data_IF_392463353483
#
_entry.id   IF_392463353483
#
_cell.length_a   1.000
_cell.length_b   1.000
_cell.length_c   1.000
_cell.angle_alpha   90.00
_cell.angle_beta   90.00
_cell.angle_gamma   90.00
#
_symmetry.space_group_name_H-M   'P 1'
#
loop_
_entity.id
_entity.type
_entity.pdbx_description
1 polymer ?
#
# COMPACT_ATOMS: atom_id res chain seq x y z
N UNK A 1 -11.54 -30.74 -3.66
CA UNK A 1 -11.83 -29.19 -2.60
C UNK A 1 -10.42 -28.08 -3.45
N UNK A 2 -11.19 -27.91 -4.62
CA UNK A 2 -10.63 -26.44 -5.70
C UNK A 2 -10.88 -25.15 -4.83
N UNK A 3 -9.32 -24.88 -4.53
CA UNK A 3 -9.51 -23.67 -4.13
C UNK A 3 -9.52 -22.81 -4.85
N UNK A 4 -10.30 -22.01 -5.46
CA UNK A 4 -10.26 -20.48 -6.24
C UNK A 4 -9.65 -19.71 -5.86
N UNK A 5 -8.56 -20.18 -6.64
CA UNK A 5 -7.78 -18.81 -7.10
C UNK A 5 -8.23 -17.56 -7.45
N UNK A 6 -8.69 -16.63 -6.40
CA UNK A 6 -8.72 -15.31 -6.55
C UNK A 6 -8.02 -14.85 -7.43
N UNK A 7 -7.53 -14.40 -8.54
CA UNK A 7 -6.64 -14.07 -9.23
C UNK A 7 -6.43 -12.13 -9.01
N UNK A 8 -5.71 -12.20 -7.90
CA UNK A 8 -5.47 -11.11 -7.26
C UNK A 8 -4.48 -10.07 -8.43
N UNK A 9 -4.80 -9.32 -9.02
CA UNK A 9 -3.71 -8.37 -9.62
C UNK A 9 -2.77 -7.75 -8.69
N UNK A 10 -1.22 -7.72 -9.01
CA UNK A 10 -0.33 -7.35 -8.06
C UNK A 10 -0.93 -6.26 -7.25
N UNK A 11 -0.90 -6.60 -5.87
CA UNK A 11 -1.39 -5.62 -5.06
C UNK A 11 -0.86 -4.30 -4.87
N UNK A 12 -1.44 -2.98 -5.00
CA UNK A 12 -0.95 -1.67 -4.91
C UNK A 12 -0.56 -1.57 -3.55
N UNK A 13 0.42 -1.40 -3.20
CA UNK A 13 1.04 -0.66 -1.76
C UNK A 13 0.97 0.81 -1.72
N UNK A 14 0.44 1.19 -0.31
CA UNK A 14 0.70 2.64 -0.36
C UNK A 14 1.30 3.11 1.11
N UNK A 15 2.24 4.40 0.71
CA UNK A 15 2.94 4.80 2.13
C UNK A 15 1.89 5.81 2.64
N UNK A 16 1.78 5.19 4.00
CA UNK A 16 0.78 5.51 4.93
C UNK A 16 2.16 6.10 5.67
N UNK A 17 1.33 7.28 6.53
CA UNK A 17 1.78 8.56 7.76
C UNK A 17 0.84 8.61 8.58
N UNK A 18 1.87 8.29 10.07
CA UNK A 18 1.08 8.24 11.26
C UNK A 18 0.38 10.48 11.46
N UNK A 19 -0.94 9.91 11.48
CA UNK A 19 -0.71 11.43 11.61
C UNK A 19 -1.19 12.12 12.94
N UNK A 20 -0.11 11.32 14.21
CA UNK A 20 0.23 11.62 15.72
C UNK A 20 1.95 12.02 14.91
N UNK A 21 2.89 11.63 14.80
CA UNK A 21 4.04 11.54 13.89
C UNK A 21 4.41 11.82 12.56
N UNK A 22 4.23 12.73 11.85
CA UNK A 22 5.18 12.78 10.36
C UNK A 22 5.81 12.43 10.38
N UNK A 23 6.96 11.47 10.94
CA UNK A 23 8.27 11.15 10.40
C UNK A 23 7.73 9.34 10.52
N UNK A 24 6.84 9.19 11.15
CA UNK A 24 6.43 7.59 11.01
C UNK A 24 6.03 7.39 9.99
N UNK A 25 6.29 6.56 8.81
CA UNK A 25 5.85 6.40 7.60
C UNK A 25 6.19 4.46 7.75
N UNK A 26 4.69 4.02 7.26
CA UNK A 26 4.78 2.33 7.12
C UNK A 26 4.56 2.02 5.35
N UNK A 27 4.71 1.05 5.45
CA UNK A 27 3.57 0.53 4.22
C UNK A 27 2.66 -0.30 3.76
N UNK A 28 1.41 -0.52 3.54
CA UNK A 28 0.45 -1.16 3.65
C UNK A 28 -0.27 -0.87 2.29
N UNK A 29 -0.79 -2.36 1.74
CA UNK A 29 -1.60 -2.27 0.96
C UNK A 29 -3.20 -2.55 0.95
N UNK A 30 -3.41 -2.37 2.01
CA UNK A 30 -4.84 -1.67 2.96
C UNK A 30 -4.31 -0.58 3.97
N UNK A 31 -5.78 -0.42 4.85
CA UNK A 31 -5.91 0.94 4.94
C UNK A 31 -5.95 0.66 6.68
N UNK A 32 -4.67 1.11 7.07
CA UNK A 32 -4.19 0.84 8.62
C UNK A 32 -4.80 1.74 9.69
N UNK A 33 -6.20 2.28 9.57
CA UNK A 33 -7.19 2.93 10.10
C UNK A 33 -7.14 4.29 10.58
N UNK A 34 -7.81 4.97 11.54
CA UNK A 34 -7.87 6.26 11.45
C UNK A 34 -6.29 7.21 12.25
N UNK A 35 -5.27 6.20 12.78
CA UNK A 35 -4.38 6.94 13.00
C UNK A 35 -3.45 7.21 11.75
N UNK A 36 -3.69 6.47 10.43
CA UNK A 36 -2.83 6.88 9.45
C UNK A 36 -3.92 7.66 8.18
N UNK A 37 -2.55 8.61 7.71
CA UNK A 37 -3.24 9.38 6.38
C UNK A 37 -2.26 8.61 5.06
N UNK A 38 -2.99 8.44 4.14
CA UNK A 38 -2.56 7.98 2.95
C UNK A 38 -1.42 9.60 2.36
N UNK A 39 -0.37 9.21 2.66
CA UNK A 39 1.00 9.70 2.30
C UNK A 39 1.66 9.90 0.24
N UNK A 40 1.99 8.07 0.01
CA UNK A 40 2.26 8.46 -0.77
C UNK A 40 1.89 7.04 -1.68
N UNK A 41 2.11 6.51 -3.27
CA UNK A 41 1.71 5.38 -3.74
C UNK A 41 1.00 5.69 -4.98
N UNK A 42 0.82 5.23 -5.86
CA UNK A 42 0.82 3.57 -5.63
C UNK A 42 2.00 2.78 -5.95
N UNK A 43 2.20 1.71 -5.09
CA UNK A 43 3.95 1.00 -5.03
C UNK A 43 3.44 -0.16 -6.07
N UNK A 44 4.62 -0.90 -5.97
CA UNK A 44 4.64 -2.04 -6.84
C UNK A 44 5.07 -3.78 -5.83
N UNK A 45 5.09 -2.68 -5.31
CA UNK A 45 6.82 -3.77 -3.49
C UNK A 45 6.08 -3.16 -2.31
N UNK A 46 6.06 -4.32 -1.54
CA UNK A 46 5.76 -3.82 0.30
C UNK A 46 6.87 -3.47 0.79
N UNK A 47 7.49 -2.72 0.35
CA UNK A 47 8.32 -2.01 0.86
C UNK A 47 8.41 0.05 0.70
N UNK A 48 7.35 -0.27 -0.43
CA UNK A 48 7.18 1.20 -0.82
C UNK A 48 8.54 2.05 -1.51
N UNK A 49 9.23 1.13 -2.14
CA UNK A 49 10.56 1.26 -2.70
C UNK A 49 10.37 1.52 -4.44
N UNK A 50 9.40 1.33 -5.19
CA UNK A 50 8.78 0.97 -6.45
C UNK A 50 7.75 1.48 -6.49
N UNK A 51 7.99 2.73 -7.17
CA UNK A 51 6.40 3.37 -7.67
C UNK A 51 5.44 2.32 -8.74
N UNK A 52 4.35 1.95 -8.86
CA UNK A 52 3.65 1.43 -9.24
C UNK A 52 3.60 2.30 -11.00
N UNK A 53 4.41 2.28 -11.76
CA UNK A 53 4.24 2.86 -13.11
C UNK A 53 2.69 2.59 -13.62
N UNK A 54 1.77 3.65 -13.01
CA UNK A 54 0.56 3.57 -14.05
C UNK A 54 0.68 4.26 -15.60
N UNK A 55 1.21 3.31 -16.56
CA UNK A 55 1.39 3.75 -18.40
C UNK A 55 -0.50 4.25 -18.07
N UNK A 56 -0.88 5.30 -18.45
CA UNK A 56 -2.12 5.69 -18.64
C UNK A 56 -2.37 5.11 -20.06
#
# INVERSE_FOLDING_TARGET
MSSGQLQAGPAHYWQWQSIVDAKVLTCSPTQLGPGWKKFRGPFRDSRCEKLAIVIK
#
